data_IF_683358892774
#
_entry.id   IF_683358892774
#
_cell.length_a   1.000
_cell.length_b   1.000
_cell.length_c   1.000
_cell.angle_alpha   90.00
_cell.angle_beta   90.00
_cell.angle_gamma   90.00
#
_symmetry.space_group_name_H-M   'P 1'
#
loop_
_entity.id
_entity.type
_entity.pdbx_description
1 polymer ?
#
# COMPACT_ATOMS: atom_id res chain seq x y z
N UNK A 1 17.75 -9.61 -7.35
CA UNK A 1 18.04 -8.85 -6.63
C UNK A 1 17.41 -8.23 -5.54
N UNK A 2 16.70 -8.33 -4.33
CA UNK A 2 15.66 -7.20 -3.80
C UNK A 2 16.46 -5.61 -2.85
N UNK A 3 15.78 -5.20 -3.48
CA UNK A 3 16.28 -3.45 -2.93
C UNK A 3 14.81 -3.34 -1.80
N UNK A 4 15.71 -3.57 -0.68
CA UNK A 4 14.82 -2.98 0.82
C UNK A 4 14.76 -1.94 0.74
N UNK A 5 13.78 -1.83 1.62
CA UNK A 5 13.77 -0.10 2.52
C UNK A 5 12.94 -0.24 3.30
N UNK A 6 12.69 -0.08 4.66
CA UNK A 6 11.72 0.17 5.46
C UNK A 6 11.20 1.52 5.31
N UNK A 7 9.80 1.59 5.69
CA UNK A 7 8.91 2.67 5.47
C UNK A 7 7.98 2.84 6.76
N UNK A 8 7.63 3.69 6.86
CA UNK A 8 6.84 4.04 8.20
C UNK A 8 5.16 4.89 7.80
N UNK A 9 4.12 3.77 7.87
CA UNK A 9 2.72 5.08 7.74
C UNK A 9 1.94 4.29 8.59
N UNK A 10 0.83 5.37 8.60
CA UNK A 10 -0.59 4.71 9.47
C UNK A 10 -1.51 4.27 8.09
N UNK A 11 -2.07 3.36 9.01
CA UNK A 11 -2.83 2.75 8.41
C UNK A 11 -4.42 2.33 9.10
N UNK A 12 -5.20 3.00 9.10
CA UNK A 12 -6.66 2.92 9.49
C UNK A 12 -6.40 3.94 11.24
N UNK A 13 -5.74 4.52 11.34
CA UNK A 13 -5.51 5.02 12.33
C UNK A 13 -4.34 4.13 13.12
N UNK A 14 -3.66 3.21 12.95
CA UNK A 14 -2.56 2.58 13.53
C UNK A 14 -1.21 2.61 12.57
N UNK A 15 -0.19 2.94 13.87
CA UNK A 15 1.61 3.19 13.04
C UNK A 15 1.54 1.89 12.78
N UNK A 16 2.50 1.36 11.56
CA UNK A 16 2.98 0.43 11.00
C UNK A 16 4.66 0.79 10.74
N UNK A 17 5.60 -0.15 10.60
CA UNK A 17 6.93 0.07 10.22
C UNK A 17 7.26 -0.96 9.52
N UNK A 18 7.64 -1.16 8.40
CA UNK A 18 7.32 -2.33 7.72
C UNK A 18 8.64 -2.17 6.60
N UNK A 19 9.47 -3.24 6.49
CA UNK A 19 10.45 -3.91 5.29
C UNK A 19 9.85 -3.92 3.99
N UNK A 20 9.59 -3.25 3.18
CA UNK A 20 9.28 -3.71 1.38
C UNK A 20 10.52 -3.93 0.57
N UNK A 21 9.88 -4.64 -0.73
CA UNK A 21 11.50 -4.29 -1.50
C UNK A 21 10.42 -3.00 -2.47
N UNK A 22 11.27 -2.02 -2.91
CA UNK A 22 11.66 -0.74 -3.28
C UNK A 22 10.26 -1.22 -4.41
N UNK A 23 9.91 -2.26 -5.15
CA UNK A 23 9.13 -2.51 -6.21
C UNK A 23 7.66 -2.99 -5.87
N UNK A 24 7.67 -3.46 -4.33
CA UNK A 24 6.22 -3.71 -3.98
C UNK A 24 4.43 -2.64 -4.12
N UNK A 25 3.79 -3.15 -4.74
CA UNK A 25 2.82 -2.35 -4.98
C UNK A 25 2.12 -2.34 -3.21
N UNK A 26 1.45 -0.94 -2.93
CA UNK A 26 0.89 -0.77 -1.68
C UNK A 26 -0.06 -1.42 -1.27
N UNK A 27 -1.08 -2.09 -2.31
CA UNK A 27 -2.37 -3.44 -2.22
C UNK A 27 -1.14 -4.41 -1.56
N UNK A 28 0.22 -4.96 -2.33
CA UNK A 28 0.49 -6.08 -1.82
C UNK A 28 1.22 -5.91 -0.49
N UNK A 29 1.86 -4.72 -0.01
CA UNK A 29 2.26 -4.49 1.20
C UNK A 29 0.94 -4.66 2.80
N UNK A 30 0.30 -4.04 2.16
CA UNK A 30 -1.01 -3.87 2.72
C UNK A 30 -1.57 -5.57 3.23
N UNK A 31 -1.62 -6.29 1.71
CA UNK A 31 -2.25 -7.43 2.26
C UNK A 31 -1.38 -8.96 2.80
N UNK A 32 -0.62 -8.77 1.73
CA UNK A 32 0.85 -9.61 2.30
C UNK A 32 1.77 -9.50 3.38
N UNK A 33 2.02 -8.07 3.64
CA UNK A 33 2.99 -7.80 5.02
C UNK A 33 2.18 -7.64 5.70
N UNK A 34 1.30 -6.71 6.18
CA UNK A 34 0.44 -6.09 7.41
C UNK A 34 -0.88 -7.21 7.50
N UNK A 35 -1.23 -7.97 6.48
CA UNK A 35 -2.19 -8.48 6.58
C UNK A 35 -4.02 -8.24 6.65
N UNK A 36 -3.57 -6.97 5.89
CA UNK A 36 -4.63 -6.38 5.47
C UNK A 36 -5.55 -6.75 4.56
N UNK A 37 -6.87 -7.76 4.65
CA UNK A 37 -7.14 -8.38 3.33
C UNK A 37 -8.07 -7.58 2.49
N UNK A 38 -8.73 -6.67 3.40
CA UNK A 38 -10.06 -5.94 3.41
C UNK A 38 -9.67 -5.06 1.84
N UNK A 39 -8.50 -4.73 1.31
CA UNK A 39 -8.38 -3.85 0.27
C UNK A 39 -8.06 -5.22 -0.95
N UNK A 40 -8.97 -5.83 -2.24
CA UNK A 40 -8.99 -6.14 -3.17
C UNK A 40 -8.12 -6.52 -4.73
N UNK A 41 -7.60 -7.24 -4.54
CA UNK A 41 -6.53 -7.20 -6.00
C UNK A 41 -7.61 -7.55 -7.11
N UNK A 42 -7.91 -7.14 -7.84
CA UNK A 42 -8.64 -7.30 -9.29
C UNK A 42 -7.53 -7.17 -10.60
N UNK A 43 -7.38 -6.31 -11.01
CA UNK A 43 -7.52 -6.27 -12.36
C UNK A 43 -5.36 -5.87 -12.19
N UNK A 44 -4.69 -5.01 -11.28
CA UNK A 44 -3.52 -4.63 -11.36
C UNK A 44 -3.23 -3.91 -11.89
N UNK A 45 -3.64 -3.17 -12.65
CA UNK A 45 -3.35 -2.04 -13.60
C UNK A 45 -4.40 -1.00 -13.59
N UNK A 46 -4.86 -0.73 -12.57
CA UNK A 46 -5.22 0.88 -12.37
C UNK A 46 -6.61 0.55 -12.48
N UNK A 47 -7.69 0.11 -13.01
CA UNK A 47 -8.72 0.22 -13.96
C UNK A 47 -10.00 0.16 -12.99
N UNK A 48 -9.93 -1.08 -12.38
CA UNK A 48 -11.18 -1.52 -11.63
C UNK A 48 -11.79 -1.08 -10.47
N UNK A 49 -10.83 -0.22 -9.80
CA UNK A 49 -11.37 0.93 -8.89
C UNK A 49 -11.32 -0.55 -6.85
N UNK A 50 -10.79 -2.07 -7.54
CA UNK A 50 -10.84 -3.18 -6.51
C UNK A 50 -9.96 -2.70 -5.47
N UNK A 51 -8.66 -2.15 -5.49
CA UNK A 51 -8.06 -2.09 -4.53
C UNK A 51 -7.71 -0.50 -4.24
N UNK A 52 -8.84 0.75 -4.47
CA UNK A 52 -9.01 1.91 -4.10
C UNK A 52 -8.93 1.88 -2.25
N UNK A 53 -7.79 2.81 -2.46
CA UNK A 53 -7.85 3.62 -0.89
C UNK A 53 -7.65 4.68 -0.72
N UNK A 54 -7.99 5.72 0.35
CA UNK A 54 -7.74 7.11 0.61
C UNK A 54 -6.12 6.91 1.24
N UNK A 55 -5.03 7.74 0.21
CA UNK A 55 -3.97 8.28 0.73
C UNK A 55 -3.94 9.85 1.06
N UNK A 56 -3.71 10.29 2.39
CA UNK A 56 -3.88 11.42 3.08
C UNK A 56 -5.28 11.98 2.27
N UNK A 57 -6.48 11.44 2.91
CA UNK A 57 -7.63 11.55 2.33
C UNK A 57 -8.16 11.63 0.75
N UNK A 58 -7.28 11.19 -0.35
CA UNK A 58 -7.13 11.13 -1.58
C UNK A 58 -7.56 10.05 -2.23
N UNK A 59 -8.62 9.23 -2.71
CA UNK A 59 -8.81 7.91 -3.34
C UNK A 59 -7.54 7.65 -4.37
N UNK A 60 -7.06 6.21 -4.52
CA UNK A 60 -5.66 6.40 -5.31
C UNK A 60 -5.70 4.48 -5.39
N UNK A 61 -5.87 4.14 -6.61
CA UNK A 61 -5.59 2.91 -7.10
C UNK A 61 -4.35 2.45 -6.26
N UNK A 62 -4.05 1.32 -5.22
CA UNK A 62 -2.88 1.11 -4.45
C UNK A 62 -2.71 -0.23 -5.31
N UNK A 63 -2.75 -0.64 -6.24
CA UNK A 63 -2.09 -1.85 -6.89
C UNK A 63 -1.06 -0.93 -7.93
N UNK A 64 -1.46 0.33 -7.67
CA UNK A 64 -0.40 1.07 -9.12
C UNK A 64 0.67 2.41 -8.60
N UNK A 65 0.39 2.09 -6.98
CA UNK A 65 1.03 3.17 -6.21
C UNK A 65 2.27 2.34 -5.45
N UNK A 66 3.42 2.37 -5.91
CA UNK A 66 4.44 2.07 -4.76
C UNK A 66 4.49 2.20 -3.03
N UNK A 67 4.63 1.10 -2.48
CA UNK A 67 4.39 1.27 -1.20
C UNK A 67 5.89 2.43 -0.67
N UNK A 68 6.68 2.15 -1.48
CA UNK A 68 7.76 3.03 -0.91
C UNK A 68 7.29 4.79 -1.14
N UNK A 69 6.58 5.08 -2.03
CA UNK A 69 6.02 6.45 -1.72
C UNK A 69 4.71 6.54 -0.30
N UNK A 70 4.27 5.52 0.34
CA UNK A 70 3.42 5.46 1.26
C UNK A 70 4.61 6.37 2.56
N UNK A 71 6.10 6.30 2.50
CA UNK A 71 6.73 6.61 3.17
C UNK A 71 6.13 7.39 4.49
N UNK A 72 5.76 7.95 5.52
CA UNK A 72 5.27 8.89 6.17
C UNK A 72 3.71 9.22 6.13
N UNK A 73 3.21 8.46 5.45
CA UNK A 73 1.84 8.68 4.72
C UNK A 73 0.27 8.21 5.53
N UNK A 74 -0.74 8.56 5.59
CA UNK A 74 -1.93 8.16 6.25
C UNK A 74 -3.02 7.35 4.98
N UNK A 75 -3.15 6.02 5.38
CA UNK A 75 -3.65 5.26 4.35
C UNK A 75 -5.26 4.65 5.33
N UNK A 76 -6.42 4.88 4.41
CA UNK A 76 -7.69 4.55 4.81
C UNK A 76 -8.33 3.60 4.03
#
# INVERSE_FOLDING_TARGET
MSLKRKIKLTVNDKKYEVEIDIRESLSEVLRSRLHLTGVKQGCLVGECGACTVLIDGVPTDSCIYLAAWADGKTIK
#
